data_IF_922142089650
#
_entry.id   IF_922142089650
#
_cell.length_a   1.000
_cell.length_b   1.000
_cell.length_c   1.000
_cell.angle_alpha   90.00
_cell.angle_beta   90.00
_cell.angle_gamma   90.00
#
_symmetry.space_group_name_H-M   'P 1'
#
loop_
_entity.id
_entity.type
_entity.pdbx_description
1 polymer ?
#
# COMPACT_ATOMS: atom_id res chain seq x y z
N UNK A 1 2.11 6.98 35.79
CA UNK A 1 1.57 6.90 35.24
C UNK A 1 1.38 7.42 33.58
N UNK A 2 1.82 8.30 33.26
CA UNK A 2 1.41 9.00 31.75
C UNK A 2 2.18 8.47 30.43
N UNK A 3 2.98 7.64 31.18
CA UNK A 3 4.52 7.08 30.49
C UNK A 3 3.91 5.81 29.85
N UNK A 4 2.77 5.17 30.01
CA UNK A 4 2.48 3.79 29.81
C UNK A 4 1.18 3.58 28.88
N UNK A 5 0.23 5.00 29.31
CA UNK A 5 -0.47 5.31 27.89
C UNK A 5 -0.20 5.45 26.32
N UNK A 6 0.95 6.54 26.56
CA UNK A 6 1.43 6.83 25.53
C UNK A 6 2.27 5.72 24.65
N UNK A 7 3.11 4.39 25.14
CA UNK A 7 3.41 3.45 24.75
C UNK A 7 2.12 2.66 24.29
N UNK A 8 1.14 2.27 25.19
CA UNK A 8 0.29 1.65 24.62
C UNK A 8 -0.71 2.16 23.09
N UNK A 9 -0.91 3.51 23.05
CA UNK A 9 -1.65 4.33 22.10
C UNK A 9 -0.57 4.15 20.98
N UNK A 10 1.12 4.19 21.26
CA UNK A 10 1.55 4.12 19.52
C UNK A 10 1.94 2.77 19.33
N UNK A 11 1.64 1.81 20.16
CA UNK A 11 1.64 -0.01 20.12
C UNK A 11 -0.17 -0.07 19.13
N UNK A 12 -1.04 0.46 19.61
CA UNK A 12 -2.26 0.15 18.80
C UNK A 12 -2.03 0.80 17.40
N UNK A 13 -1.71 2.06 17.14
CA UNK A 13 -1.38 2.66 15.92
C UNK A 13 -0.20 2.29 14.67
N UNK A 14 0.63 1.08 15.11
CA UNK A 14 1.27 0.60 14.87
C UNK A 14 0.75 -0.66 13.82
N UNK A 15 -0.01 -1.26 15.21
CA UNK A 15 -0.73 -2.51 15.27
C UNK A 15 -1.96 -2.07 13.54
N UNK A 16 -2.56 -1.05 13.51
CA UNK A 16 -3.49 -0.66 12.87
C UNK A 16 -3.35 -0.27 11.32
N UNK A 17 -1.50 0.53 11.22
CA UNK A 17 -1.18 0.46 10.39
C UNK A 17 -0.42 -0.57 9.33
N UNK A 18 0.02 -1.82 9.76
CA UNK A 18 -0.20 -3.31 9.63
C UNK A 18 -1.24 -3.60 9.19
N UNK A 19 -2.39 -3.72 9.52
CA UNK A 19 -3.19 -3.95 9.09
C UNK A 19 -4.17 -3.78 7.60
N UNK A 20 -4.01 -2.63 7.65
CA UNK A 20 -4.20 -1.32 6.49
C UNK A 20 -3.25 -2.05 5.42
N UNK A 21 -2.22 -2.08 5.86
CA UNK A 21 -1.39 -2.55 4.36
C UNK A 21 -1.64 -3.96 4.17
N UNK A 22 -1.66 -5.07 5.22
CA UNK A 22 -1.86 -6.15 4.74
C UNK A 22 -3.03 -6.21 3.54
N UNK A 23 -4.35 -5.84 4.16
CA UNK A 23 -5.74 -5.43 3.19
C UNK A 23 -5.29 -5.27 1.95
N UNK A 24 -4.42 -3.48 1.91
CA UNK A 24 -4.31 -3.12 -0.03
C UNK A 24 -3.65 -3.79 -0.66
N UNK A 25 -2.75 -5.20 0.27
CA UNK A 25 -1.87 -6.20 -0.47
C UNK A 25 -3.07 -7.32 -0.77
N UNK A 26 -3.63 -8.26 -0.02
CA UNK A 26 -4.61 -8.83 -0.29
C UNK A 26 -5.78 -8.31 -1.68
N UNK A 27 -6.14 -6.84 -1.27
CA UNK A 27 -7.10 -6.41 -2.34
C UNK A 27 -6.47 -6.25 -3.76
N UNK A 28 -5.08 -5.64 -3.93
CA UNK A 28 -3.99 -5.36 -5.02
C UNK A 28 -4.04 -6.81 -5.27
N UNK A 29 -3.10 -7.87 -4.67
CA UNK A 29 -3.46 -8.99 -5.19
C UNK A 29 -4.52 -9.65 -6.05
N UNK A 30 -6.00 -9.69 -5.19
CA UNK A 30 -7.20 -10.44 -6.32
C UNK A 30 -7.27 -8.90 -6.74
N UNK A 31 -7.47 -7.82 -7.24
CA UNK A 31 -7.18 -7.15 -8.75
C UNK A 31 -6.52 -7.76 -9.81
N UNK A 32 -4.87 -7.83 -9.46
CA UNK A 32 -4.38 -8.50 -10.35
C UNK A 32 -4.60 -9.71 -11.09
N UNK A 33 -5.05 -10.75 -10.32
CA UNK A 33 -5.55 -11.95 -10.51
C UNK A 33 -7.04 -11.59 -11.52
N UNK A 34 -7.84 -11.13 -11.07
CA UNK A 34 -8.49 -10.78 -11.84
C UNK A 34 -8.67 -9.77 -13.39
N UNK A 35 -7.36 -9.52 -13.54
CA UNK A 35 -6.79 -8.66 -14.66
C UNK A 35 -7.62 -6.83 -14.66
N UNK A 36 -7.90 -6.51 -13.21
CA UNK A 36 -8.76 -5.08 -13.21
C UNK A 36 -7.55 -4.20 -12.59
N UNK A 37 -6.15 -3.95 -13.56
CA UNK A 37 -5.57 -3.11 -13.40
C UNK A 37 -5.86 -1.46 -13.01
N UNK A 38 -7.08 -1.40 -13.49
CA UNK A 38 -7.61 0.46 -13.33
C UNK A 38 -8.07 0.24 -11.72
N UNK A 39 -8.49 -0.67 -11.22
CA UNK A 39 -9.09 -0.80 -10.11
C UNK A 39 -7.87 -0.54 -8.89
N UNK A 40 -6.61 -1.69 -9.38
CA UNK A 40 -5.36 -0.90 -8.28
C UNK A 40 -4.84 -0.02 -8.11
N UNK A 41 -4.78 0.89 -9.50
CA UNK A 41 -4.61 2.44 -9.82
C UNK A 41 -5.41 3.35 -8.64
N UNK A 42 -6.35 2.66 -8.65
CA UNK A 42 -7.68 3.78 -7.81
C UNK A 42 -7.69 2.98 -6.12
N UNK A 43 -7.10 2.14 -5.87
CA UNK A 43 -6.81 1.77 -4.16
C UNK A 43 -5.48 2.56 -4.19
N UNK A 44 -4.49 3.08 -5.14
CA UNK A 44 -2.99 3.53 -4.86
C UNK A 44 -3.18 4.80 -4.36
N UNK A 45 -4.18 5.36 -5.56
CA UNK A 45 -4.80 6.97 -5.50
C UNK A 45 -5.43 6.87 -3.92
N UNK A 46 -6.64 6.43 -3.71
CA UNK A 46 -7.08 6.01 -2.33
C UNK A 46 -6.21 6.64 -0.95
N UNK A 47 -5.18 5.50 -1.28
CA UNK A 47 -4.24 5.67 0.10
C UNK A 47 -3.59 6.68 0.23
N UNK A 48 -2.62 7.36 -1.36
CA UNK A 48 -2.46 8.99 -1.18
C UNK A 48 -3.21 9.76 -0.62
N UNK A 49 -4.21 9.75 -0.98
CA UNK A 49 -5.24 11.01 -0.75
C UNK A 49 -5.63 10.52 0.78
N UNK A 50 -5.24 10.01 1.34
CA UNK A 50 -5.79 9.09 2.74
C UNK A 50 -4.58 9.80 3.98
N UNK A 51 -2.74 9.67 2.78
CA UNK A 51 -2.56 9.77 3.61
C UNK A 51 -1.64 11.39 3.22
N UNK A 52 -2.07 12.06 2.57
CA UNK A 52 -1.62 13.56 1.75
C UNK A 52 -1.13 14.38 2.85
N UNK A 53 -1.58 14.58 4.25
CA UNK A 53 -1.04 15.56 5.29
C UNK A 53 0.38 14.36 5.71
N UNK A 54 0.39 13.09 5.89
CA UNK A 54 1.63 12.46 6.30
C UNK A 54 2.84 12.35 5.25
N UNK A 55 2.19 13.01 3.67
CA UNK A 55 3.05 13.02 2.94
C UNK A 55 4.15 14.32 2.48
N UNK A 56 4.07 15.27 3.73
CA UNK A 56 4.01 16.40 4.05
C UNK A 56 6.10 16.28 4.58
N UNK A 57 6.50 14.95 5.13
CA UNK A 57 7.18 14.93 5.47
C UNK A 57 8.10 14.15 4.98
N UNK A 58 8.87 14.43 4.25
CA UNK A 58 9.76 14.08 2.96
C UNK A 58 10.09 12.96 2.99
N UNK A 59 10.98 12.03 4.78
CA UNK A 59 11.23 11.24 4.97
C UNK A 59 10.35 9.97 4.40
N UNK A 60 9.31 10.36 5.30
CA UNK A 60 7.92 9.11 4.88
C UNK A 60 7.81 9.27 3.60
N UNK A 61 7.30 10.65 2.86
CA UNK A 61 7.17 10.38 1.80
C UNK A 61 7.87 9.85 0.37
N UNK A 62 9.31 9.65 0.77
CA UNK A 62 9.94 8.68 -0.58
C UNK A 62 9.76 7.17 0.12
N UNK A 63 9.89 7.23 1.45
CA UNK A 63 9.66 5.66 1.71
C UNK A 63 8.40 5.05 1.03
N UNK A 64 7.36 6.00 1.30
CA UNK A 64 5.99 5.42 1.05
C UNK A 64 6.09 4.90 -0.37
N UNK A 65 6.48 6.21 -1.32
CA UNK A 65 6.39 6.42 -2.88
C UNK A 65 7.30 5.19 -3.37
N UNK A 66 8.89 4.89 -2.90
CA UNK A 66 9.38 3.97 -3.33
C UNK A 66 8.54 2.57 -2.95
N UNK A 67 7.99 2.39 -1.83
CA UNK A 67 7.49 0.77 -1.64
C UNK A 67 6.24 0.84 -2.48
N UNK A 68 5.32 1.77 -2.87
CA UNK A 68 4.68 1.39 -3.68
C UNK A 68 4.98 1.69 -4.70
N UNK A 69 5.46 2.03 -5.54
CA UNK A 69 5.69 1.84 -6.97
C UNK A 69 7.11 0.82 -7.10
N UNK A 70 7.65 0.68 -6.26
CA UNK A 70 8.12 -0.93 -6.26
C UNK A 70 7.13 -2.07 -6.49
N UNK A 71 5.96 -2.03 -5.67
CA UNK A 71 4.89 -3.55 -5.75
C UNK A 71 3.94 -2.68 -6.66
N UNK A 72 3.62 -1.84 -7.76
CA UNK A 72 3.55 -1.24 -8.82
C UNK A 72 3.88 -2.00 -9.86
N UNK A 73 5.63 -1.46 -9.97
CA UNK A 73 6.18 -2.16 -10.88
C UNK A 73 6.26 -3.77 -10.76
N UNK A 74 6.49 -4.58 -9.88
CA UNK A 74 6.51 -5.74 -9.60
C UNK A 74 4.84 -6.47 -10.26
N UNK A 75 3.84 -5.80 -9.64
CA UNK A 75 2.33 -6.08 -10.45
C UNK A 75 1.99 -6.24 -11.77
N UNK A 76 2.91 -4.91 -12.31
CA UNK A 76 2.61 -5.06 -13.63
C UNK A 76 3.80 -5.68 -14.34
N UNK A 77 4.93 -5.85 -13.87
CA UNK A 77 5.68 -7.47 -14.87
C UNK A 77 5.10 -8.42 -14.70
N UNK A 78 4.57 -8.91 -13.34
CA UNK A 78 3.58 -10.29 -13.17
C UNK A 78 1.90 -9.93 -14.59
N UNK A 79 1.19 -9.32 -14.57
CA UNK A 79 0.60 -9.07 -15.31
C UNK A 79 0.70 -9.36 -16.89
N UNK A 80 1.38 -8.39 -16.97
CA UNK A 80 2.23 -8.33 -18.69
C UNK A 80 3.15 -9.76 -19.18
N UNK A 81 3.37 -10.35 -18.24
CA UNK A 81 4.24 -11.52 -17.95
C UNK A 81 3.30 -12.53 -18.16
N UNK A 82 2.27 -12.87 -17.51
CA UNK A 82 1.25 -13.47 -17.67
C UNK A 82 0.35 -13.20 -18.79
N UNK A 83 0.07 -12.24 -19.42
CA UNK A 83 -0.57 -12.00 -20.77
C UNK A 83 0.50 -12.51 -21.93
N UNK A 84 1.70 -12.20 -21.59
CA UNK A 84 2.52 -12.83 -23.06
C UNK A 84 2.88 -14.08 -22.71
N UNK A 85 2.46 -14.92 -21.56
CA UNK A 85 2.54 -16.55 -21.59
C UNK A 85 1.22 -17.06 -22.17
N UNK A 86 -0.13 -16.54 -22.10
CA UNK A 86 -1.27 -17.24 -22.51
C UNK A 86 -1.64 -16.66 -23.88
N UNK A 87 -0.86 -15.80 -24.58
CA UNK A 87 -0.59 -15.51 -26.31
C UNK A 87 0.42 -16.10 -26.68
#
# INVERSE_FOLDING_TARGET
MRRDEDRTAGAVDIARGRTIGALERALALTLVLLSQYAAVGWIIAAKSLARFKALEDREFAEYFLIGTLASLLLALLAGIGTRLLLE
#
